data_IF_016772842958
#
_entry.id   IF_016772842958
#
_cell.length_a   1.000
_cell.length_b   1.000
_cell.length_c   1.000
_cell.angle_alpha   90.00
_cell.angle_beta   90.00
_cell.angle_gamma   90.00
#
_symmetry.space_group_name_H-M   'P 1'
#
loop_
_entity.id
_entity.type
_entity.pdbx_description
1 polymer ?
#
# COMPACT_ATOMS: atom_id res chain seq x y z
N UNK A 1 -33.52 -26.10 -65.10
CA UNK A 1 -32.95 -27.84 -64.55
C UNK A 1 -33.32 -27.71 -63.65
N UNK A 2 -33.79 -29.12 -63.50
CA UNK A 2 -34.17 -29.60 -62.02
C UNK A 2 -33.27 -30.28 -61.57
N UNK A 3 -32.08 -29.67 -60.35
CA UNK A 3 -31.01 -29.86 -59.82
C UNK A 3 -31.13 -31.65 -58.51
N UNK A 4 -30.83 -32.69 -59.14
CA UNK A 4 -30.83 -33.90 -58.18
C UNK A 4 -29.94 -33.66 -57.34
N UNK A 5 -29.71 -33.39 -55.99
CA UNK A 5 -29.40 -33.16 -55.07
C UNK A 5 -29.45 -35.08 -54.81
N UNK A 6 -27.84 -35.74 -55.40
CA UNK A 6 -27.88 -37.23 -54.77
C UNK A 6 -27.41 -37.33 -53.08
N UNK A 7 -28.03 -38.19 -52.24
CA UNK A 7 -27.79 -37.84 -50.73
C UNK A 7 -27.41 -39.20 -50.54
N UNK A 8 -25.93 -39.75 -50.15
CA UNK A 8 -25.80 -40.47 -48.69
C UNK A 8 -26.06 -40.49 -47.71
N UNK A 9 -26.66 -41.49 -46.85
CA UNK A 9 -26.89 -41.71 -45.84
C UNK A 9 -26.15 -43.35 -44.75
N UNK A 10 -25.27 -42.48 -43.92
CA UNK A 10 -24.54 -43.28 -42.96
C UNK A 10 -25.31 -43.76 -41.58
N UNK A 11 -25.89 -44.83 -40.75
CA UNK A 11 -25.82 -44.87 -39.63
C UNK A 11 -24.97 -45.24 -38.51
N UNK A 12 -23.48 -45.43 -39.18
CA UNK A 12 -22.32 -46.06 -38.50
C UNK A 12 -21.65 -44.51 -37.44
N UNK A 13 -21.56 -45.26 -36.15
CA UNK A 13 -20.40 -43.96 -35.44
C UNK A 13 -19.35 -43.87 -36.04
N UNK A 14 -19.19 -42.29 -36.29
CA UNK A 14 -17.92 -42.11 -36.22
C UNK A 14 -17.52 -42.08 -38.00
N UNK A 15 -18.40 -42.65 -38.58
CA UNK A 15 -18.31 -42.97 -40.00
C UNK A 15 -18.10 -41.81 -41.24
N UNK A 16 -16.95 -41.32 -41.21
CA UNK A 16 -16.65 -40.38 -42.87
C UNK A 16 -16.42 -41.19 -43.65
N UNK A 17 -17.35 -40.71 -45.24
CA UNK A 17 -17.15 -41.44 -46.34
C UNK A 17 -15.64 -40.65 -46.82
N UNK A 18 -14.85 -41.64 -48.23
CA UNK A 18 -13.88 -41.08 -48.67
C UNK A 18 -14.04 -40.59 -49.86
N UNK A 19 -13.13 -40.30 -50.77
CA UNK A 19 -13.14 -39.34 -52.11
C UNK A 19 -13.71 -40.60 -53.00
N UNK A 20 -13.71 -41.60 -52.79
CA UNK A 20 -14.25 -42.88 -53.60
C UNK A 20 -15.74 -42.69 -53.16
N UNK A 21 -16.34 -42.36 -51.95
CA UNK A 21 -17.55 -42.89 -51.80
C UNK A 21 -18.55 -41.18 -52.06
N UNK A 22 -17.93 -40.46 -52.58
CA UNK A 22 -19.00 -39.51 -53.08
C UNK A 22 -18.23 -39.10 -54.09
N UNK A 23 -19.23 -38.97 -55.70
CA UNK A 23 -19.17 -37.41 -56.99
C UNK A 23 -19.47 -36.40 -56.45
N UNK A 24 -18.83 -35.32 -57.19
CA UNK A 24 -18.71 -34.07 -57.08
C UNK A 24 -20.20 -33.62 -56.85
N UNK A 25 -20.69 -32.59 -55.98
CA UNK A 25 -22.26 -32.42 -55.84
C UNK A 25 -23.35 -33.27 -55.31
N UNK A 26 -22.44 -34.59 -54.79
CA UNK A 26 -22.85 -35.46 -54.18
C UNK A 26 -22.97 -34.83 -52.11
N UNK A 27 -23.88 -35.23 -51.39
CA UNK A 27 -23.97 -35.29 -50.21
C UNK A 27 -23.88 -36.36 -49.52
N UNK A 28 -23.25 -36.49 -48.35
CA UNK A 28 -23.44 -37.54 -47.31
C UNK A 28 -23.77 -36.99 -45.99
N UNK A 29 -24.48 -37.63 -45.51
CA UNK A 29 -25.35 -37.49 -43.82
C UNK A 29 -24.64 -38.57 -42.88
N UNK A 30 -24.02 -38.40 -42.11
CA UNK A 30 -24.01 -39.30 -40.78
C UNK A 30 -25.36 -39.17 -40.00
N UNK A 31 -26.21 -40.03 -39.89
CA UNK A 31 -27.54 -39.84 -38.92
C UNK A 31 -27.07 -40.05 -37.84
N UNK A 32 -25.89 -40.92 -37.21
CA UNK A 32 -25.43 -41.13 -36.01
C UNK A 32 -25.03 -39.96 -35.27
N UNK A 33 -24.00 -39.35 -35.65
CA UNK A 33 -23.01 -38.35 -35.47
C UNK A 33 -23.33 -36.78 -35.93
N UNK A 34 -24.73 -36.70 -36.71
CA UNK A 34 -25.33 -35.58 -37.27
C UNK A 34 -24.52 -34.66 -37.92
N UNK A 35 -23.81 -35.48 -38.91
CA UNK A 35 -22.50 -34.80 -39.52
C UNK A 35 -22.83 -34.64 -41.44
N UNK A 36 -22.95 -33.78 -41.97
CA UNK A 36 -22.75 -33.59 -43.42
C UNK A 36 -21.63 -33.50 -43.83
N UNK A 37 -21.58 -34.34 -44.85
CA UNK A 37 -20.13 -33.97 -46.23
C UNK A 37 -20.33 -34.07 -47.37
N UNK A 38 -19.05 -33.31 -47.81
CA UNK A 38 -19.12 -32.91 -49.47
C UNK A 38 -18.22 -33.05 -50.03
N UNK A 39 -17.70 -33.80 -50.99
CA UNK A 39 -16.36 -33.65 -51.89
C UNK A 39 -16.14 -32.45 -52.38
N UNK A 40 -15.22 -31.75 -52.74
CA UNK A 40 -14.26 -30.68 -53.12
C UNK A 40 -13.18 -31.26 -53.65
N UNK A 41 -13.27 -30.81 -54.87
CA UNK A 41 -11.64 -31.25 -55.82
C UNK A 41 -11.50 -29.96 -56.45
N UNK A 42 -10.45 -29.43 -56.40
CA UNK A 42 -9.18 -28.19 -57.04
C UNK A 42 -7.89 -29.02 -57.30
N UNK A 43 -7.88 -29.56 -58.09
CA UNK A 43 -6.88 -30.34 -58.67
C UNK A 43 -6.20 -31.61 -57.59
N UNK A 44 -7.25 -32.07 -56.58
CA UNK A 44 -6.39 -33.11 -55.21
C UNK A 44 -8.42 -33.14 -54.77
N UNK A 45 -8.80 -34.56 -55.04
CA UNK A 45 -10.14 -34.52 -54.13
C UNK A 45 -9.85 -34.56 -52.55
N UNK A 46 -11.05 -33.98 -52.09
CA UNK A 46 -10.80 -34.20 -50.50
C UNK A 46 -12.27 -34.30 -49.94
N UNK A 47 -12.33 -34.30 -48.90
CA UNK A 47 -13.89 -34.67 -48.29
C UNK A 47 -13.71 -32.92 -47.21
N UNK A 48 -14.85 -32.41 -47.42
CA UNK A 48 -15.14 -31.53 -46.29
C UNK A 48 -16.72 -31.76 -45.63
N UNK A 49 -16.25 -31.99 -44.54
CA UNK A 49 -17.09 -31.81 -42.96
C UNK A 49 -17.84 -30.76 -42.67
N UNK A 50 -18.94 -30.65 -43.06
CA UNK A 50 -19.51 -29.10 -42.49
C UNK A 50 -20.07 -29.64 -41.18
N UNK A 51 -19.28 -28.82 -40.53
CA UNK A 51 -19.11 -29.48 -38.65
C UNK A 51 -20.63 -28.73 -38.44
N UNK A 52 -21.13 -29.86 -37.38
CA UNK A 52 -21.94 -29.21 -36.39
C UNK A 52 -20.90 -28.44 -35.00
N UNK A 53 -21.42 -27.58 -34.51
CA UNK A 53 -21.22 -26.84 -33.89
C UNK A 53 -20.11 -26.86 -32.49
N UNK A 54 -19.54 -28.52 -32.83
CA UNK A 54 -18.66 -28.77 -31.52
C UNK A 54 -17.35 -28.53 -31.53
N UNK A 55 -16.84 -27.51 -32.46
CA UNK A 55 -15.42 -26.77 -32.46
C UNK A 55 -16.03 -25.25 -31.64
N UNK A 56 -16.42 -25.08 -31.49
CA UNK A 56 -16.92 -23.41 -30.09
C UNK A 56 -16.62 -23.86 -29.14
N UNK A 57 -15.37 -23.37 -28.13
CA UNK A 57 -15.40 -23.31 -26.71
C UNK A 57 -16.35 -22.11 -26.32
N UNK A 58 -17.03 -22.82 -25.36
CA UNK A 58 -17.66 -21.34 -24.46
C UNK A 58 -17.03 -21.58 -23.25
N UNK A 59 -15.79 -22.38 -22.97
CA UNK A 59 -14.95 -22.28 -21.76
C UNK A 59 -14.21 -20.87 -21.64
N UNK A 60 -14.07 -20.22 -20.68
CA UNK A 60 -13.21 -18.87 -20.45
C UNK A 60 -12.40 -19.12 -19.86
N UNK A 61 -12.04 -20.46 -19.70
CA UNK A 61 -10.66 -21.17 -18.69
C UNK A 61 -9.50 -21.18 -20.39
N UNK A 62 -9.82 -21.69 -20.91
CA UNK A 62 -8.67 -21.81 -22.19
C UNK A 62 -7.72 -23.02 -21.85
N UNK A 63 -8.66 -23.92 -21.04
CA UNK A 63 -7.69 -24.88 -20.69
C UNK A 63 -7.53 -25.85 -21.78
N UNK A 64 -8.20 -25.82 -23.12
CA UNK A 64 -8.35 -26.46 -24.54
C UNK A 64 -7.69 -25.86 -25.18
N UNK A 65 -6.12 -25.93 -25.93
CA UNK A 65 -5.94 -24.80 -26.66
C UNK A 65 -6.74 -24.93 -28.33
N UNK A 66 -5.94 -23.79 -29.03
CA UNK A 66 -6.90 -23.79 -30.76
C UNK A 66 -6.41 -25.07 -31.57
N UNK A 67 -5.88 -25.97 -31.14
CA UNK A 67 -5.54 -26.93 -32.16
C UNK A 67 -6.88 -27.73 -32.29
N UNK A 68 -7.46 -27.77 -31.06
CA UNK A 68 -8.77 -28.76 -30.60
C UNK A 68 -9.80 -27.90 -31.22
N UNK A 69 -10.28 -26.89 -30.28
CA UNK A 69 -11.47 -25.77 -30.19
C UNK A 69 -11.24 -24.35 -30.72
N UNK A 70 -11.82 -24.06 -31.13
CA UNK A 70 -12.43 -22.07 -31.43
C UNK A 70 -12.98 -21.52 -30.85
N UNK A 71 -12.67 -20.88 -29.95
CA UNK A 71 -12.98 -19.86 -28.60
C UNK A 71 -14.02 -18.78 -28.88
N UNK A 72 -15.21 -19.43 -28.68
CA UNK A 72 -16.62 -18.11 -28.84
C UNK A 72 -15.48 -16.89 -28.48
N UNK A 73 -16.36 -16.06 -28.95
CA UNK A 73 -16.27 -14.29 -28.15
C UNK A 73 -16.57 -14.08 -27.07
N UNK A 74 -17.69 -15.19 -26.34
CA UNK A 74 -18.47 -14.99 -25.25
C UNK A 74 -16.99 -15.89 -23.90
N UNK A 75 -16.06 -17.08 -24.55
CA UNK A 75 -15.56 -16.93 -23.77
C UNK A 75 -13.80 -16.65 -23.57
N UNK A 76 -13.95 -15.57 -24.93
CA UNK A 76 -12.56 -14.78 -25.00
C UNK A 76 -13.25 -13.07 -24.22
N UNK A 77 -14.63 -13.28 -24.26
CA UNK A 77 -15.10 -11.75 -23.22
C UNK A 77 -14.68 -11.85 -22.14
N UNK A 78 -15.33 -12.94 -21.66
CA UNK A 78 -15.26 -13.26 -19.75
C UNK A 78 -13.66 -13.62 -19.64
N UNK A 79 -12.93 -13.88 -20.36
CA UNK A 79 -11.40 -14.77 -20.01
C UNK A 79 -11.00 -12.97 -20.07
N UNK A 80 -11.32 -12.05 -20.56
CA UNK A 80 -10.94 -10.91 -20.99
C UNK A 80 -11.54 -9.87 -19.80
N UNK A 81 -12.81 -9.83 -19.27
CA UNK A 81 -13.07 -9.21 -18.59
C UNK A 81 -12.91 -9.63 -17.20
N UNK A 82 -12.44 -10.92 -16.88
CA UNK A 82 -11.33 -11.45 -15.07
C UNK A 82 -10.18 -10.88 -15.27
N UNK A 83 -9.74 -10.53 -16.50
CA UNK A 83 -8.53 -9.61 -16.86
C UNK A 83 -8.46 -8.11 -16.20
N UNK A 84 -8.13 -7.63 -15.36
CA UNK A 84 -8.35 -6.21 -14.52
C UNK A 84 -7.87 -5.16 -15.89
N UNK A 85 -8.64 -4.42 -16.36
CA UNK A 85 -8.76 -3.64 -17.65
C UNK A 85 -7.60 -2.63 -18.18
N UNK A 86 -6.49 -2.28 -16.41
CA UNK A 86 -5.86 -0.88 -16.44
C UNK A 86 -4.57 -1.80 -15.38
N UNK A 87 -3.92 -3.14 -15.65
CA UNK A 87 -2.41 -3.27 -15.13
C UNK A 87 -1.61 -4.41 -15.66
N UNK A 88 -1.14 -4.22 -16.61
CA UNK A 88 0.28 -4.62 -17.62
C UNK A 88 1.26 -4.04 -16.87
N UNK A 89 1.63 -4.04 -15.63
CA UNK A 89 3.23 -4.43 -15.89
C UNK A 89 3.86 -5.53 -15.53
N UNK A 90 4.43 -6.63 -15.65
CA UNK A 90 5.37 -7.63 -15.88
C UNK A 90 6.42 -7.18 -14.24
N UNK A 91 6.67 -6.42 -14.14
CA UNK A 91 7.42 -5.56 -12.74
C UNK A 91 6.89 -4.94 -12.17
N UNK A 92 5.87 -4.73 -11.32
CA UNK A 92 5.80 -3.84 -10.25
C UNK A 92 5.73 -2.26 -10.33
N UNK A 93 5.11 -1.63 -10.86
CA UNK A 93 4.93 -0.28 -10.56
C UNK A 93 4.08 0.23 -9.39
N UNK A 94 3.13 -0.62 -8.55
CA UNK A 94 2.35 -0.50 -7.17
C UNK A 94 2.63 -0.04 -5.86
N UNK A 95 4.19 -0.40 -5.92
CA UNK A 95 4.58 0.05 -3.96
C UNK A 95 5.06 1.26 -3.91
N UNK A 96 4.38 1.97 -2.72
CA UNK A 96 5.03 2.82 -2.11
C UNK A 96 5.47 2.45 -0.50
N UNK A 97 6.87 2.38 -0.65
CA UNK A 97 7.35 2.37 1.29
C UNK A 97 6.98 0.79 1.23
N UNK A 98 6.98 -0.68 0.02
CA UNK A 98 6.85 -1.73 0.23
C UNK A 98 5.32 -2.47 0.85
N UNK A 99 4.24 -1.03 0.75
CA UNK A 99 3.43 -1.04 0.97
C UNK A 99 2.52 -1.49 -0.63
N UNK A 100 1.51 -2.56 -0.41
CA UNK A 100 0.42 -2.62 -2.18
C UNK A 100 -0.46 -1.49 -1.92
N UNK A 101 -0.34 -0.95 -3.42
CA UNK A 101 -1.34 -0.27 -3.69
C UNK A 101 -2.80 -0.53 -4.26
N UNK A 102 -3.01 -1.21 -4.26
CA UNK A 102 -4.21 -2.50 -4.84
C UNK A 102 -5.31 -2.76 -4.05
N UNK A 103 -5.12 -2.90 -2.71
CA UNK A 103 -5.92 -3.09 -1.80
C UNK A 103 -7.01 -2.96 -1.86
N UNK A 104 -8.16 -2.79 -1.30
CA UNK A 104 -9.31 -2.56 -0.80
C UNK A 104 -8.83 -1.24 0.00
N UNK A 105 -9.84 -0.33 0.34
CA UNK A 105 -9.30 1.34 1.25
C UNK A 105 -8.56 2.05 0.67
N UNK A 106 -7.66 2.77 1.57
CA UNK A 106 -7.23 3.96 1.10
C UNK A 106 -6.03 3.73 1.45
N UNK A 107 -4.66 4.51 0.65
CA UNK A 107 -3.39 4.22 0.97
C UNK A 107 -2.95 5.58 2.28
N UNK A 108 -2.56 4.89 3.09
CA UNK A 108 -2.40 5.63 4.39
C UNK A 108 -0.59 6.33 4.11
N UNK A 109 -0.66 7.87 3.58
CA UNK A 109 0.62 7.77 3.57
C UNK A 109 0.86 8.95 5.01
N UNK A 110 1.73 8.05 5.70
CA UNK A 110 2.35 8.56 6.98
C UNK A 110 3.13 10.04 6.97
N UNK A 111 1.55 10.78 6.80
CA UNK A 111 2.17 12.56 6.93
C UNK A 111 2.92 12.99 7.97
N UNK A 112 3.92 14.27 8.06
CA UNK A 112 4.03 14.60 9.43
C UNK A 112 2.80 15.12 9.90
N UNK A 113 2.02 15.16 11.40
CA UNK A 113 0.94 15.46 11.29
C UNK A 113 1.22 17.05 11.56
N UNK A 114 0.39 18.04 11.34
CA UNK A 114 0.38 19.13 11.23
C UNK A 114 -1.27 19.46 12.04
N UNK A 115 -1.15 20.86 12.43
CA UNK A 115 -2.40 21.69 12.73
C UNK A 115 -2.52 22.85 12.42
N UNK A 116 -3.54 23.31 11.44
CA UNK A 116 -3.75 24.84 11.21
C UNK A 116 -5.17 25.05 11.54
N UNK A 117 -5.27 26.78 12.06
CA UNK A 117 -6.66 27.19 12.29
C UNK A 117 -6.58 28.73 12.15
N UNK A 118 -7.63 29.26 12.29
CA UNK A 118 -8.30 30.75 12.43
C UNK A 118 -8.50 30.93 13.80
N UNK A 119 -7.91 32.22 14.28
CA UNK A 119 -8.22 32.57 15.59
C UNK A 119 -9.03 33.76 15.55
N UNK A 120 -10.02 34.10 16.00
CA UNK A 120 -10.76 35.29 16.02
C UNK A 120 -10.04 36.45 16.85
N UNK A 121 -9.70 37.40 16.28
CA UNK A 121 -9.32 38.67 16.93
C UNK A 121 -10.28 38.68 18.72
N UNK A 122 -10.90 38.42 18.49
CA UNK A 122 -11.93 38.95 19.93
C UNK A 122 -11.71 37.31 21.08
N UNK A 123 -11.34 36.19 20.33
CA UNK A 123 -10.69 35.73 21.58
C UNK A 123 -9.45 35.77 22.35
N UNK A 124 -8.89 36.80 21.89
CA UNK A 124 -7.33 37.43 22.33
C UNK A 124 -7.79 38.45 24.21
N UNK A 125 -7.53 37.84 25.03
CA UNK A 125 -7.91 38.69 26.60
C UNK A 125 -6.92 39.25 27.11
N UNK A 126 -6.68 39.80 28.05
CA UNK A 126 -5.78 40.28 28.92
C UNK A 126 -5.06 41.25 28.74
N UNK A 127 -4.11 41.90 29.12
CA UNK A 127 -3.21 42.73 29.14
C UNK A 127 -1.52 42.26 29.36
N UNK A 128 -0.80 41.73 28.07
CA UNK A 128 -1.24 41.67 27.00
C UNK A 128 -2.05 40.80 26.61
N UNK A 129 -2.47 40.92 25.47
CA UNK A 129 -3.44 40.22 24.46
C UNK A 129 -3.16 38.97 24.02
N UNK A 130 -3.58 37.94 24.88
CA UNK A 130 -3.46 36.48 24.80
C UNK A 130 -4.52 35.95 24.42
N UNK A 131 -4.03 34.53 23.40
CA UNK A 131 -5.49 33.63 23.27
C UNK A 131 -4.30 32.42 23.21
N UNK A 132 -5.53 31.07 24.11
CA UNK A 132 -5.12 30.12 24.35
C UNK A 132 -5.45 29.21 23.49
N UNK A 133 -4.84 28.20 22.58
CA UNK A 133 -5.47 27.31 21.12
C UNK A 133 -5.33 26.29 21.73
N UNK A 134 -6.84 25.19 21.75
CA UNK A 134 -6.86 23.83 22.12
C UNK A 134 -7.02 22.71 21.15
N UNK A 135 -6.37 22.12 20.53
CA UNK A 135 -6.71 21.09 19.86
C UNK A 135 -7.72 20.26 20.03
N UNK A 136 -8.39 20.01 19.11
CA UNK A 136 -9.67 18.83 19.35
C UNK A 136 -9.13 17.52 19.74
N UNK A 137 -7.82 16.57 19.02
CA UNK A 137 -6.80 15.94 18.67
C UNK A 137 -5.47 15.97 19.50
N UNK A 138 -4.96 15.92 20.57
CA UNK A 138 -3.91 16.57 21.17
C UNK A 138 -2.38 15.70 19.84
N UNK A 139 -1.25 16.71 20.12
CA UNK A 139 -0.40 15.73 19.52
C UNK A 139 0.16 14.48 20.64
N UNK A 140 0.76 13.58 20.51
CA UNK A 140 1.68 12.81 21.35
C UNK A 140 2.23 13.83 22.77
N UNK A 141 3.24 14.68 22.24
CA UNK A 141 3.93 15.18 22.96
C UNK A 141 3.95 16.64 22.64
N UNK A 142 4.79 17.98 23.58
CA UNK A 142 4.48 18.92 23.11
C UNK A 142 5.98 19.46 21.75
N UNK A 143 6.89 18.08 21.77
CA UNK A 143 7.63 18.75 20.94
C UNK A 143 7.03 18.97 18.63
N UNK A 144 6.74 20.46 18.97
CA UNK A 144 6.05 20.52 17.71
C UNK A 144 6.72 22.33 17.78
N UNK A 145 6.97 22.49 16.49
CA UNK A 145 6.74 24.24 16.33
C UNK A 145 5.72 24.71 15.88
N UNK A 146 5.58 26.16 15.84
CA UNK A 146 4.11 26.89 15.61
C UNK A 146 4.88 28.05 15.23
N UNK A 147 4.19 28.34 13.73
CA UNK A 147 4.14 29.70 12.50
C UNK A 147 2.94 30.20 12.95
N UNK A 148 2.88 31.86 13.05
CA UNK A 148 1.86 32.71 13.56
C UNK A 148 2.16 33.24 12.27
N UNK A 149 0.91 34.24 12.05
CA UNK A 149 0.55 35.16 11.46
C UNK A 149 -0.42 35.80 11.23
N UNK A 150 -0.46 36.87 11.78
CA UNK A 150 -1.76 37.77 11.83
C UNK A 150 -2.07 39.38 11.11
N UNK A 151 -2.91 39.40 10.64
CA UNK A 151 -3.39 40.77 9.76
C UNK A 151 -3.10 42.25 10.62
N UNK A 152 -2.91 42.04 11.47
CA UNK A 152 -2.24 43.09 12.59
C UNK A 152 -0.74 42.97 12.69
N UNK A 153 0.21 44.16 11.99
CA UNK A 153 1.73 43.91 12.37
C UNK A 153 1.88 43.95 13.72
N UNK A 154 2.25 42.98 14.38
CA UNK A 154 3.05 42.62 15.86
C UNK A 154 3.82 41.91 15.70
N UNK A 155 4.70 42.20 16.72
CA UNK A 155 5.75 40.64 17.25
C UNK A 155 4.68 39.71 17.93
N UNK A 156 4.23 38.33 17.34
CA UNK A 156 4.05 37.38 18.09
C UNK A 156 4.92 36.67 18.63
N UNK A 157 4.37 36.29 20.22
CA UNK A 157 5.10 34.82 20.60
C UNK A 157 4.44 33.50 20.95
N UNK A 158 4.91 32.43 21.84
CA UNK A 158 4.79 31.51 21.86
C UNK A 158 4.74 31.41 23.45
N UNK A 159 4.05 31.75 24.46
CA UNK A 159 3.82 31.65 25.86
C UNK A 159 4.06 30.06 26.47
N UNK A 160 3.39 29.31 25.73
CA UNK A 160 3.56 27.82 26.18
C UNK A 160 3.45 27.01 25.25
N UNK A 161 3.47 26.02 25.16
CA UNK A 161 3.49 24.51 24.56
C UNK A 161 3.51 23.59 25.09
N UNK A 162 2.46 22.70 24.79
CA UNK A 162 1.62 21.14 25.51
C UNK A 162 1.45 20.38 24.40
N UNK A 163 1.14 19.04 24.72
CA UNK A 163 0.47 18.50 23.38
C UNK A 163 -0.67 18.76 23.12
N UNK A 164 -1.56 19.07 24.16
CA UNK A 164 -2.84 19.20 23.73
C UNK A 164 -3.22 21.15 22.85
N UNK A 165 -2.19 21.93 23.01
CA UNK A 165 -2.18 23.26 21.96
C UNK A 165 -1.11 24.48 22.87
N UNK A 166 -1.03 25.13 22.27
CA UNK A 166 -0.37 26.41 22.69
C UNK A 166 -0.80 27.84 23.15
N UNK A 167 -0.13 28.47 23.82
CA UNK A 167 -0.49 30.08 24.27
C UNK A 167 -0.29 31.01 23.29
N UNK A 168 -0.34 31.38 22.24
CA UNK A 168 -0.12 33.12 21.57
C UNK A 168 -0.42 34.32 22.26
N UNK A 169 0.90 35.16 22.66
CA UNK A 169 0.99 36.38 22.98
C UNK A 169 0.96 37.34 21.68
N UNK A 170 0.17 38.55 21.98
CA UNK A 170 0.41 39.43 20.60
C UNK A 170 1.01 40.43 21.19
N UNK A 171 1.73 40.63 22.47
CA UNK A 171 2.59 41.45 22.46
C UNK A 171 2.02 42.84 22.62
N UNK A 172 1.08 43.45 22.80
CA UNK A 172 0.27 44.48 22.77
C UNK A 172 -0.92 44.21 23.54
N UNK A 173 -0.96 45.94 24.18
CA UNK A 173 -2.40 45.99 24.73
C UNK A 173 -3.63 45.82 23.98
N UNK A 174 -3.19 46.70 23.33
CA UNK A 174 -4.50 47.37 21.92
C UNK A 174 -5.36 46.10 21.48
N UNK A 175 -6.44 46.15 21.25
CA UNK A 175 -7.45 45.14 20.73
C UNK A 175 -6.77 44.71 19.43
N UNK A 176 -7.15 43.61 18.73
CA UNK A 176 -6.87 43.14 17.04
C UNK A 176 -8.02 43.39 16.59
N UNK A 177 -7.66 43.76 15.33
CA UNK A 177 -8.77 44.31 14.52
C UNK A 177 -8.72 43.19 13.14
N UNK A 178 -8.16 42.48 12.90
CA UNK A 178 -7.89 41.13 12.34
C UNK A 178 -7.68 39.95 12.64
N UNK A 179 -7.97 38.79 12.12
CA UNK A 179 -7.60 37.05 12.41
C UNK A 179 -6.73 37.19 12.67
N UNK A 180 -5.89 35.92 13.30
CA UNK A 180 -4.47 35.61 13.50
C UNK A 180 -4.63 33.77 13.33
N UNK A 181 -3.93 34.12 12.33
CA UNK A 181 -3.94 32.19 11.56
C UNK A 181 -2.51 31.44 12.14
N UNK A 182 -2.77 30.16 12.63
CA UNK A 182 -1.40 29.24 13.02
C UNK A 182 -1.22 27.76 12.04
N UNK A 183 -0.17 27.77 11.86
CA UNK A 183 0.26 26.45 11.75
C UNK A 183 1.29 25.75 12.66
N UNK A 184 0.84 24.73 13.28
CA UNK A 184 1.59 24.04 14.49
C UNK A 184 1.97 22.37 13.45
N UNK A 185 3.37 22.10 13.05
CA UNK A 185 3.95 21.16 12.64
C UNK A 185 4.79 20.34 13.65
N UNK A 186 4.41 19.02 14.31
CA UNK A 186 4.85 18.25 15.10
C UNK A 186 6.09 17.56 13.91
N UNK A 187 7.55 18.08 15.03
CA UNK A 187 8.80 17.37 15.23
C UNK A 187 8.84 15.66 15.00
N UNK A 188 9.97 15.23 14.32
CA UNK A 188 10.02 13.88 14.35
C UNK A 188 10.75 13.91 15.95
N UNK A 189 10.27 13.17 16.96
CA UNK A 189 10.71 13.30 18.51
C UNK A 189 11.94 11.80 18.11
N UNK A 190 12.71 12.53 18.62
CA UNK A 190 14.23 11.92 19.44
C UNK A 190 13.74 11.58 20.67
N UNK A 191 13.60 10.20 20.43
CA UNK A 191 13.14 9.71 21.45
C UNK A 191 14.09 9.13 23.00
N UNK A 192 14.16 9.64 24.09
CA UNK A 192 15.34 9.89 25.12
C UNK A 192 14.80 9.78 26.38
N UNK A 193 15.36 9.18 27.62
CA UNK A 193 15.04 8.74 28.50
C UNK A 193 16.04 8.22 29.87
N UNK A 194 15.72 7.86 30.89
CA UNK A 194 16.90 7.69 32.17
C UNK A 194 16.36 6.26 32.17
N UNK A 195 17.34 5.36 33.04
CA UNK A 195 17.57 4.07 33.61
C UNK A 195 18.05 4.39 34.96
N UNK A 196 17.40 3.73 35.86
CA UNK A 196 18.75 3.38 37.03
C UNK A 196 19.35 2.60 36.67
N UNK A 197 20.71 2.95 37.77
CA UNK A 197 21.96 1.62 37.23
C UNK A 197 21.21 -0.06 37.78
N UNK A 198 20.94 0.39 38.80
CA UNK A 198 20.44 -1.27 39.43
C UNK A 198 19.63 -1.85 38.64
N UNK A 199 18.80 -1.18 37.81
CA UNK A 199 17.90 -1.83 36.39
C UNK A 199 18.86 -3.01 35.76
N UNK A 200 20.00 -2.94 35.54
CA UNK A 200 21.23 -3.50 34.31
C UNK A 200 21.11 -4.95 35.26
N UNK A 201 21.32 -5.99 34.89
CA UNK A 201 21.29 -7.10 34.82
C UNK A 201 22.45 -8.20 34.77
N UNK A 202 22.64 -9.34 34.47
CA UNK A 202 23.90 -10.22 33.94
C UNK A 202 25.12 -10.20 34.38
N UNK A 203 26.07 -10.46 33.24
CA UNK A 203 27.64 -10.34 33.35
C UNK A 203 28.10 -10.43 31.77
N UNK A 204 28.41 -9.10 30.95
CA UNK A 204 28.28 -7.87 31.65
C UNK A 204 27.13 -7.58 32.24
N UNK A 205 26.82 -6.54 32.77
CA UNK A 205 25.28 -5.69 33.12
C UNK A 205 25.03 -4.93 31.81
N UNK A 206 23.70 -5.58 31.21
CA UNK A 206 23.06 -4.81 30.34
C UNK A 206 21.71 -4.64 30.29
N UNK A 207 21.01 -3.92 29.84
CA UNK A 207 19.62 -3.61 29.95
C UNK A 207 19.04 -3.28 28.58
N UNK A 208 17.87 -4.08 28.16
CA UNK A 208 16.92 -3.97 27.28
C UNK A 208 15.70 -2.99 27.41
N UNK A 209 15.66 -2.05 26.41
CA UNK A 209 15.34 -0.99 26.74
C UNK A 209 13.90 -0.91 25.49
N UNK A 210 12.85 -1.10 26.08
CA UNK A 210 11.18 -1.70 25.17
C UNK A 210 10.77 -0.06 24.61
N UNK A 211 10.30 0.40 23.61
CA UNK A 211 9.45 1.68 23.67
C UNK A 211 8.14 1.54 23.84
N UNK A 212 7.53 2.11 24.04
CA UNK A 212 5.92 2.33 24.66
C UNK A 212 4.99 2.50 22.81
N UNK A 213 5.78 2.69 22.02
CA UNK A 213 5.14 2.65 21.17
C UNK A 213 6.71 2.50 20.04
N UNK A 214 6.18 1.07 19.38
CA UNK A 214 7.17 0.85 18.12
C UNK A 214 7.32 2.17 17.01
N UNK A 215 8.91 2.06 16.84
CA UNK A 215 9.02 3.19 15.96
C UNK A 215 8.91 1.79 14.22
N UNK A 216 9.09 3.02 13.17
CA UNK A 216 8.12 2.31 12.17
C UNK A 216 9.44 1.08 11.62
N UNK A 217 10.52 1.48 11.89
CA UNK A 217 11.81 0.65 11.16
C UNK A 217 13.27 0.61 12.50
N UNK A 218 14.04 0.03 11.83
CA UNK A 218 15.28 0.10 12.68
C UNK A 218 16.42 1.23 12.29
N UNK A 219 15.87 2.04 11.88
CA UNK A 219 16.82 3.23 11.52
C UNK A 219 17.03 4.23 12.15
N UNK A 220 17.78 3.97 13.19
CA UNK A 220 18.16 5.08 14.19
C UNK A 220 19.82 4.56 14.79
N UNK A 221 20.23 5.88 15.36
CA UNK A 221 21.72 6.24 15.83
C UNK A 221 21.19 6.10 17.92
N UNK A 222 21.45 5.49 18.55
CA UNK A 222 21.73 5.57 19.98
C UNK A 222 22.80 6.09 20.64
N UNK A 223 22.50 7.17 21.36
CA UNK A 223 23.89 7.78 22.05
C UNK A 223 22.95 7.52 23.66
N UNK A 224 24.30 6.99 24.48
CA UNK A 224 24.40 6.72 25.72
C UNK A 224 25.60 7.33 26.51
N UNK A 225 24.91 7.94 28.01
CA UNK A 225 25.66 8.78 28.71
C UNK A 225 25.45 8.38 30.19
N UNK A 226 26.28 7.26 30.76
CA UNK A 226 25.99 6.96 32.42
C UNK A 226 27.12 8.11 33.50
N UNK A 227 26.59 8.39 34.38
CA UNK A 227 27.22 8.61 35.54
C UNK A 227 28.52 7.83 36.19
N UNK A 228 28.14 6.65 36.09
CA UNK A 228 29.21 6.06 36.03
C UNK A 228 30.53 5.54 34.64
N UNK A 229 31.57 6.28 34.99
CA UNK A 229 32.14 6.41 33.88
C UNK A 229 32.89 4.80 33.14
N UNK A 230 32.05 4.70 31.95
CA UNK A 230 32.29 3.44 31.20
C UNK A 230 31.98 3.69 29.78
N UNK A 231 32.81 2.53 29.33
CA UNK A 231 32.62 2.35 28.18
C UNK A 231 31.24 1.54 27.76
N UNK A 232 30.66 2.05 27.02
CA UNK A 232 28.45 1.89 26.16
C UNK A 232 28.65 1.19 25.18
N UNK A 233 28.37 -0.07 25.00
CA UNK A 233 28.34 -0.38 23.94
C UNK A 233 26.47 -0.49 23.74
N UNK A 234 25.88 -0.92 22.41
CA UNK A 234 24.72 -1.18 21.86
C UNK A 234 24.86 -2.29 21.24
N UNK A 235 23.92 -3.78 21.96
CA UNK A 235 24.01 -5.00 20.87
C UNK A 235 23.18 -5.25 20.06
N UNK A 236 22.22 -4.36 20.19
CA UNK A 236 20.95 -4.69 18.79
C UNK A 236 20.30 -3.36 18.94
N UNK A 237 19.91 -3.14 17.86
CA UNK A 237 18.71 -2.14 17.87
C UNK A 237 17.64 -3.06 16.79
N UNK A 238 16.03 -2.54 17.29
CA UNK A 238 14.59 -2.63 16.15
C UNK A 238 14.52 -1.81 16.39
N UNK A 239 12.88 -2.29 15.50
CA UNK A 239 11.61 -0.91 15.85
C UNK A 239 11.21 -0.75 16.90
N UNK A 240 11.35 -1.96 18.11
CA UNK A 240 10.92 -2.08 19.43
C UNK A 240 11.95 -2.02 20.50
N UNK A 241 12.84 -1.86 20.26
CA UNK A 241 13.98 -1.89 21.79
C UNK A 241 15.47 -1.84 20.80
N UNK A 242 16.20 -1.52 21.95
CA UNK A 242 17.55 -1.52 21.97
C UNK A 242 18.34 -1.91 23.35
N UNK A 243 19.64 -2.92 23.11
CA UNK A 243 20.07 -3.30 24.43
C UNK A 243 21.51 -2.18 24.46
N UNK A 244 21.65 -1.87 25.31
CA UNK A 244 23.09 -1.40 26.37
C UNK A 244 23.40 -2.37 26.91
N UNK A 245 25.12 -2.35 26.86
CA UNK A 245 25.74 -3.31 27.56
C UNK A 245 26.93 -2.24 28.06
N UNK A 246 26.77 -2.37 29.79
CA UNK A 246 27.66 -1.51 30.45
C UNK A 246 29.76 -1.97 29.84
N UNK A 247 29.40 -2.93 29.32
CA UNK A 247 30.98 -3.83 29.44
C UNK A 247 31.63 -4.12 30.62
N UNK A 248 30.59 -3.93 31.33
CA UNK A 248 31.31 -4.72 32.96
C UNK A 248 30.39 -5.49 33.79
N UNK A 249 31.14 -6.11 34.55
CA UNK A 249 30.43 -7.18 35.86
C UNK A 249 29.97 -6.33 37.05
N UNK A 250 31.17 -5.48 37.64
CA UNK A 250 30.31 -4.38 38.26
C UNK A 250 29.19 -4.06 38.64
N UNK A 251 28.55 -3.60 39.76
CA UNK A 251 26.92 -2.69 39.61
C UNK A 251 27.68 -1.62 38.70
N UNK A 252 26.20 -1.25 39.06
CA UNK A 252 26.04 0.61 38.14
C UNK A 252 25.28 1.19 39.96
N UNK A 253 26.15 2.45 40.08
CA UNK A 253 25.13 2.81 41.25
C UNK A 253 24.84 4.35 40.65
N UNK A 254 24.94 4.88 39.54
CA UNK A 254 24.29 6.11 38.78
C UNK A 254 23.40 5.46 37.79
N UNK A 255 22.80 6.50 37.23
CA UNK A 255 21.70 6.73 36.37
C UNK A 255 22.43 6.59 34.92
N UNK A 256 22.05 6.42 33.81
CA UNK A 256 22.02 6.28 32.96
C UNK A 256 20.93 6.68 31.95
N UNK A 257 21.59 7.81 31.01
CA UNK A 257 20.92 8.53 30.36
C UNK A 257 20.87 8.03 29.02
N UNK A 258 19.57 7.98 27.87
CA UNK A 258 20.05 7.90 26.35
C UNK A 258 19.31 8.45 25.65
N UNK A 259 19.33 8.82 24.41
CA UNK A 259 18.73 9.27 23.45
C UNK A 259 19.00 8.45 22.04
N UNK A 260 17.65 8.39 21.36
CA UNK A 260 18.18 8.10 19.87
C UNK A 260 17.59 9.11 18.98
N UNK A 261 18.52 9.32 17.89
CA UNK A 261 18.49 10.10 16.90
C UNK A 261 17.95 9.29 15.22
N UNK A 262 16.64 9.01 15.29
CA UNK A 262 16.00 8.52 13.81
C UNK A 262 17.19 8.87 12.23
N UNK A 263 17.33 8.16 11.64
CA UNK A 263 18.01 8.35 10.16
C UNK A 263 17.09 8.31 9.52
N UNK A 264 16.98 9.76 8.58
CA UNK A 264 16.23 10.23 7.48
C UNK A 264 16.42 11.43 7.09
N UNK A 265 16.83 12.15 6.14
CA UNK A 265 16.22 13.43 5.98
C UNK A 265 15.06 13.50 5.42
N UNK A 266 14.40 14.52 6.21
CA UNK A 266 12.86 15.12 5.54
C UNK A 266 12.79 15.39 4.02
#
# INVERSE_FOLDING_TARGET
MSNIIQLKRSTTPAASPTTGDLTLGEVAINTYDGEVFFKKDNGTATIIKFVNFQHIDTDSTFTANSDSLVPSQKAVKTALDDKQDTLISGTNIKSINGESILGSGDLLLSNIPYKSNVVSSGSFSGNPKKASITFTTPFADANYSVSIIGVNSRAWSIESITAAGFTINANANAALTGNVYYTAIKHFSDTSGVIAGGSFSGNPKKYTLTFSTPLIDANYSVSIIGENSRAWSIESVSANSFIINSNANTALSGNVYWAIKKHGES
#
